data_IF_632213218423
#
_entry.id   IF_632213218423
#
_cell.length_a   1.000
_cell.length_b   1.000
_cell.length_c   1.000
_cell.angle_alpha   90.00
_cell.angle_beta   90.00
_cell.angle_gamma   90.00
#
_symmetry.space_group_name_H-M   'P 1'
#
loop_
_entity.id
_entity.type
_entity.pdbx_description
1 polymer ?
#
# COMPACT_ATOMS: atom_id res chain seq x y z
N UNK A 1 12.93 1.10 12.35
CA UNK A 1 13.06 1.76 11.33
C UNK A 1 12.21 0.64 10.12
N UNK A 2 11.67 1.79 9.30
CA UNK A 2 11.33 0.68 8.26
C UNK A 2 12.04 0.72 6.99
N UNK A 3 12.95 -0.56 6.63
CA UNK A 3 13.29 -0.36 5.73
C UNK A 3 12.45 -0.15 4.17
N UNK A 4 12.79 -0.07 2.83
CA UNK A 4 11.79 -0.49 1.62
C UNK A 4 11.53 -1.83 1.40
N UNK A 5 12.39 -3.17 1.84
CA UNK A 5 11.91 -4.41 1.71
C UNK A 5 11.00 -4.47 3.52
N UNK A 6 10.95 -3.95 4.22
CA UNK A 6 10.24 -4.18 5.37
C UNK A 6 8.76 -3.67 5.30
N UNK A 7 8.83 -2.49 4.40
CA UNK A 7 7.74 -1.66 4.41
C UNK A 7 6.69 -2.51 2.86
N UNK A 8 7.63 -2.99 2.17
CA UNK A 8 6.88 -3.61 1.38
C UNK A 8 6.34 -5.06 1.51
N UNK A 9 6.69 -5.58 2.53
CA UNK A 9 6.33 -7.04 2.77
C UNK A 9 5.19 -7.03 3.67
N UNK A 10 5.13 -5.81 4.74
CA UNK A 10 4.29 -5.10 5.52
C UNK A 10 2.75 -4.80 4.97
N UNK A 11 3.14 -4.31 3.44
CA UNK A 11 1.81 -3.61 2.74
C UNK A 11 1.43 -5.17 1.95
N UNK A 12 2.11 -6.30 1.66
CA UNK A 12 1.54 -7.12 0.80
C UNK A 12 1.21 -8.61 1.75
N UNK A 13 1.48 -8.31 2.96
CA UNK A 13 0.74 -8.73 4.16
C UNK A 13 -0.50 -8.33 4.31
N UNK A 14 -1.00 -6.87 4.64
CA UNK A 14 -2.19 -6.18 4.81
C UNK A 14 -3.12 -6.33 3.64
N UNK A 15 -2.51 -6.25 2.71
CA UNK A 15 -2.84 -6.16 0.98
C UNK A 15 -3.89 -7.51 1.09
N UNK A 16 -2.99 -8.78 1.24
CA UNK A 16 -3.62 -9.96 0.96
C UNK A 16 -4.36 -10.43 2.14
N UNK A 17 -4.18 -10.41 3.54
CA UNK A 17 -5.33 -10.33 4.75
C UNK A 17 -6.18 -9.49 4.72
N UNK A 18 -6.22 -9.04 4.55
CA UNK A 18 -7.17 -7.24 4.83
C UNK A 18 -8.30 -7.49 3.86
N UNK A 19 -7.24 -7.48 2.64
CA UNK A 19 -8.45 -6.81 1.20
C UNK A 19 -8.56 -8.02 0.99
N UNK A 20 -7.99 -9.08 -0.13
CA UNK A 20 -7.86 -10.02 -1.20
C UNK A 20 -8.05 -11.27 0.02
N UNK A 21 -8.13 -11.32 1.31
CA UNK A 21 -8.60 -12.62 2.12
C UNK A 21 -7.95 -13.83 1.74
N UNK A 22 -6.46 -13.83 1.63
CA UNK A 22 -6.04 -14.97 0.83
C UNK A 22 -4.63 -14.62 1.27
N UNK A 23 -4.08 -14.96 2.83
CA UNK A 23 -3.02 -14.75 3.48
C UNK A 23 -1.30 -15.19 2.93
N UNK A 24 -2.23 -17.26 2.51
CA UNK A 24 -1.10 -17.47 1.98
C UNK A 24 -0.54 -16.76 0.09
N UNK A 25 -1.36 -16.00 0.17
CA UNK A 25 -1.18 -15.52 -1.39
C UNK A 25 -0.47 -14.20 -1.69
N UNK A 26 0.78 -13.93 -1.47
CA UNK A 26 1.03 -12.14 -1.55
C UNK A 26 0.89 -11.68 -2.76
N UNK A 27 0.34 -10.41 -3.30
CA UNK A 27 0.75 -9.52 -4.39
C UNK A 27 1.86 -9.88 -4.69
N UNK A 28 2.06 -8.99 -6.35
CA UNK A 28 3.79 -8.97 -6.77
C UNK A 28 3.87 -7.94 -6.11
N UNK A 29 5.36 -7.17 -6.07
CA UNK A 29 5.59 -5.60 -6.06
C UNK A 29 5.01 -5.21 -7.44
N UNK A 30 4.60 -5.51 -8.66
CA UNK A 30 4.52 -4.63 -9.37
C UNK A 30 3.23 -5.08 -10.19
N UNK A 31 2.01 -6.21 -9.68
CA UNK A 31 1.29 -6.27 -9.84
C UNK A 31 0.46 -4.79 -9.20
N UNK A 32 -0.52 -4.81 -10.65
CA UNK A 32 -1.47 -3.21 -11.01
C UNK A 32 -2.72 -3.52 -9.64
N UNK A 33 -2.99 -2.40 -9.01
CA UNK A 33 -3.88 -3.00 -7.63
C UNK A 33 -4.81 -1.86 -7.84
N UNK A 34 -4.48 -0.96 -8.19
CA UNK A 34 -5.92 0.42 -8.50
C UNK A 34 -6.59 0.10 -10.00
N UNK A 35 -5.69 0.11 -11.07
CA UNK A 35 -6.16 0.03 -12.56
C UNK A 35 -6.62 -1.09 -12.70
N UNK A 36 -5.78 -1.96 -11.90
CA UNK A 36 -6.66 -3.97 -12.43
C UNK A 36 -8.31 -3.80 -11.56
N UNK A 37 -8.57 -3.03 -10.51
CA UNK A 37 -9.64 -3.01 -9.76
C UNK A 37 -9.54 -4.07 -8.44
N UNK A 38 -8.85 -4.32 -8.66
CA UNK A 38 -7.89 -5.47 -7.35
C UNK A 38 -8.31 -4.59 -6.02
N UNK A 39 -8.07 -3.53 -5.70
CA UNK A 39 -8.49 -2.61 -4.42
C UNK A 39 -9.39 -1.92 -5.32
N UNK A 40 -10.24 -1.46 -4.27
CA UNK A 40 -11.66 -0.22 -4.66
C UNK A 40 -11.62 0.43 -4.06
N UNK A 41 -12.22 1.77 -4.33
CA UNK A 41 -11.68 2.45 -3.17
C UNK A 41 -11.91 2.48 -1.56
N UNK A 42 -13.20 1.83 -1.24
CA UNK A 42 -13.49 1.48 0.54
C UNK A 42 -11.65 1.17 0.77
N UNK A 43 -11.31 -0.12 0.31
CA UNK A 43 -10.11 -0.92 0.30
C UNK A 43 -8.68 0.25 0.60
N UNK A 44 -9.02 1.18 -0.32
CA UNK A 44 -7.88 2.06 -0.52
C UNK A 44 -8.04 3.29 1.08
N UNK A 45 -8.72 3.40 1.64
CA UNK A 45 -9.36 4.05 3.01
C UNK A 45 -8.55 3.09 3.84
N UNK A 46 -8.62 1.73 3.49
CA UNK A 46 -8.39 1.44 4.88
C UNK A 46 -6.94 0.81 4.77
N UNK A 47 -6.25 0.88 3.64
CA UNK A 47 -4.88 1.31 3.05
C UNK A 47 -4.14 2.06 3.56
N UNK A 48 -4.77 3.21 3.81
CA UNK A 48 -4.45 4.55 3.95
C UNK A 48 -4.30 4.62 5.83
N UNK A 49 -5.04 4.35 5.61
CA UNK A 49 -5.19 4.05 7.74
C UNK A 49 -3.84 3.37 8.41
N UNK A 50 -3.70 1.86 7.82
CA UNK A 50 -2.98 1.17 7.87
C UNK A 50 -1.43 1.91 7.84
N UNK A 51 -1.22 2.75 6.80
CA UNK A 51 0.09 3.36 7.06
C UNK A 51 0.42 4.02 7.50
N UNK A 52 -1.17 5.04 7.46
CA UNK A 52 -0.19 5.97 9.12
C UNK A 52 -0.24 5.38 10.30
N UNK A 53 -1.07 4.34 10.53
CA UNK A 53 -0.87 4.04 11.97
C UNK A 53 0.25 2.76 12.22
N UNK A 54 1.03 2.48 10.86
CA UNK A 54 2.02 1.46 11.18
C UNK A 54 3.40 2.23 10.59
N UNK A 55 3.10 2.79 9.89
CA UNK A 55 4.62 4.06 9.48
C UNK A 55 4.24 5.31 9.97
N UNK A 56 3.70 5.85 10.02
CA UNK A 56 3.47 7.39 10.54
C UNK A 56 3.11 8.27 9.35
N UNK A 57 2.94 7.65 7.93
CA UNK A 57 2.77 8.18 7.10
C UNK A 57 1.60 8.63 6.33
N UNK A 58 0.83 9.89 6.33
CA UNK A 58 -0.60 10.36 5.98
C UNK A 58 -0.55 10.35 4.67
N UNK A 59 -1.85 9.69 3.87
CA UNK A 59 -2.09 9.59 2.89
C UNK A 59 -3.36 10.16 2.61
N UNK A 60 -3.45 11.31 1.57
CA UNK A 60 -4.62 12.53 1.77
C UNK A 60 -5.57 11.43 0.50
N UNK A 61 -6.93 11.79 0.54
CA UNK A 61 -7.88 11.38 -0.31
C UNK A 61 -7.55 11.75 -1.56
N UNK A 62 -6.55 12.41 -2.26
CA UNK A 62 -6.00 13.05 -3.30
C UNK A 62 -5.55 11.78 -3.99
N UNK A 63 -4.50 11.39 -3.03
CA UNK A 63 -3.92 10.43 -3.49
C UNK A 63 -4.36 9.16 -3.39
N UNK A 64 -5.43 8.75 -3.49
CA UNK A 64 -5.30 6.97 -3.52
C UNK A 64 -6.14 7.24 -4.76
N UNK A 65 -4.88 6.75 -5.44
CA UNK A 65 -5.45 6.96 -7.08
C UNK A 65 -4.21 6.21 -7.77
N UNK A 66 -4.29 5.63 -9.33
CA UNK A 66 -3.70 4.98 -9.56
C UNK A 66 -2.23 6.08 -10.02
N UNK A 67 -2.74 7.55 -10.57
CA UNK A 67 -1.76 8.10 -10.73
C UNK A 67 -0.43 8.39 -9.88
N UNK A 68 -1.04 8.35 -8.51
CA UNK A 68 -0.49 8.69 -7.58
C UNK A 68 0.61 6.89 -7.19
N UNK A 69 0.12 6.09 -6.86
CA UNK A 69 0.59 4.66 -7.01
C UNK A 69 -0.27 3.73 -7.27
N UNK A 70 0.22 3.15 -7.93
CA UNK A 70 -0.86 1.78 -8.55
C UNK A 70 -0.34 0.09 -8.05
N UNK A 71 1.15 0.01 -7.94
CA UNK A 71 1.88 -0.92 -7.14
C UNK A 71 2.09 -0.98 -5.61
N UNK A 72 2.63 -2.05 -5.47
CA UNK A 72 2.78 -1.98 -4.02
C UNK A 72 4.26 -1.28 -3.86
N UNK A 73 5.01 -1.56 -4.93
CA UNK A 73 6.41 -0.85 -5.16
C UNK A 73 6.69 0.56 -4.83
N UNK A 74 5.65 0.96 -5.54
CA UNK A 74 5.34 2.41 -6.17
C UNK A 74 4.84 3.26 -4.36
N UNK A 75 4.12 2.14 -3.57
CA UNK A 75 3.55 2.62 -2.82
C UNK A 75 4.76 2.73 -1.65
N UNK A 76 5.28 1.96 -1.98
CA UNK A 76 6.94 1.89 -1.18
C UNK A 76 7.42 2.66 -1.09
N UNK A 77 8.20 3.49 -2.09
CA UNK A 77 8.52 4.55 -3.01
C UNK A 77 8.41 5.88 -1.85
N UNK A 78 6.65 5.76 -1.93
CA UNK A 78 5.99 7.52 -1.37
C UNK A 78 5.91 7.17 0.06
N UNK A 79 5.92 6.34 0.55
CA UNK A 79 5.93 6.09 2.45
C UNK A 79 7.13 6.53 2.56
N UNK A 80 8.61 5.90 1.91
CA UNK A 80 10.27 6.05 2.38
C UNK A 80 10.27 7.52 2.31
N UNK A 81 9.40 8.27 0.96
CA UNK A 81 9.67 9.75 0.64
C UNK A 81 9.29 10.74 1.69
N UNK A 82 8.02 10.28 2.61
CA UNK A 82 7.23 10.80 3.10
C UNK A 82 7.97 10.63 4.70
N UNK A 83 8.69 9.28 4.71
CA UNK A 83 9.66 9.09 6.16
C UNK A 83 10.86 10.27 6.25
N UNK A 84 11.35 10.28 5.22
CA UNK A 84 12.66 11.09 4.98
C UNK A 84 12.48 12.72 4.83
N UNK A 85 11.11 12.75 4.88
CA UNK A 85 11.23 14.68 4.76
C UNK A 85 10.31 14.73 5.53
#
# INVERSE_FOLDING_TARGET
>A
MHTPENISAQLAAQIATAILKTPSQLPQLDAALISSGLIDSFHLVDLALFVEDTFGVRLDDGELNAQCFDTIAQLTLLIVQRQAG
#
